data_IF_600680408066
#
_entry.id   IF_600680408066
#
_cell.length_a   1.000
_cell.length_b   1.000
_cell.length_c   1.000
_cell.angle_alpha   90.00
_cell.angle_beta   90.00
_cell.angle_gamma   90.00
#
_symmetry.space_group_name_H-M   'P 1'
#
loop_
_entity.id
_entity.type
_entity.pdbx_description
1 polymer ?
#
# COMPACT_ATOMS: atom_id res chain seq x y z
N UNK A 1 -15.09 -42.98 57.13
CA UNK A 1 -15.06 -43.14 55.74
C UNK A 1 -16.00 -42.24 55.15
N UNK A 2 -17.38 -41.35 55.33
CA UNK A 2 -17.49 -40.64 54.62
C UNK A 2 -16.96 -38.60 54.14
N UNK A 3 -16.84 -38.75 55.64
CA UNK A 3 -15.80 -37.42 55.78
C UNK A 3 -14.18 -37.80 54.51
N UNK A 4 -13.82 -39.09 54.32
CA UNK A 4 -12.61 -38.83 53.74
C UNK A 4 -13.21 -39.13 52.27
N UNK A 5 -14.16 -39.59 51.90
CA UNK A 5 -14.93 -39.39 50.56
C UNK A 5 -15.33 -37.61 50.20
N UNK A 6 -15.60 -36.93 51.12
CA UNK A 6 -16.12 -35.31 50.74
C UNK A 6 -15.00 -34.77 50.61
N UNK A 7 -13.76 -35.20 50.93
CA UNK A 7 -12.27 -34.53 51.04
C UNK A 7 -11.87 -34.44 50.07
N UNK A 8 -12.08 -35.80 49.42
CA UNK A 8 -11.43 -36.12 47.62
C UNK A 8 -12.17 -35.32 46.64
N UNK A 9 -13.48 -35.27 46.83
CA UNK A 9 -14.18 -34.72 45.95
C UNK A 9 -14.34 -33.34 46.21
N UNK A 10 -13.70 -32.76 46.92
CA UNK A 10 -13.29 -31.47 47.25
C UNK A 10 -12.42 -31.01 47.03
N UNK A 11 -11.07 -32.15 46.75
CA UNK A 11 -10.39 -31.53 46.24
C UNK A 11 -9.62 -32.12 44.63
N UNK A 12 -10.91 -33.10 44.04
CA UNK A 12 -10.69 -33.11 42.73
C UNK A 12 -11.95 -31.96 41.86
N UNK A 13 -12.78 -31.42 42.98
CA UNK A 13 -13.48 -30.27 42.50
C UNK A 13 -12.54 -28.69 42.55
N UNK A 14 -11.48 -28.64 43.17
CA UNK A 14 -10.84 -27.88 43.13
C UNK A 14 -9.69 -27.91 42.37
N UNK A 15 -9.14 -29.26 42.24
CA UNK A 15 -8.22 -29.54 40.50
C UNK A 15 -8.62 -29.09 39.56
N UNK A 16 -10.05 -29.32 39.22
CA UNK A 16 -10.95 -29.05 38.20
C UNK A 16 -11.02 -27.58 38.10
N UNK A 17 -11.39 -26.78 38.87
CA UNK A 17 -11.37 -25.37 39.32
C UNK A 17 -10.00 -24.70 38.84
N UNK A 18 -8.67 -24.88 39.21
CA UNK A 18 -7.71 -24.38 39.03
C UNK A 18 -6.98 -24.51 36.95
N UNK A 19 -7.59 -26.30 36.93
CA UNK A 19 -7.09 -26.26 35.50
C UNK A 19 -8.09 -25.62 34.70
N UNK A 20 -9.13 -24.41 34.93
CA UNK A 20 -9.74 -23.93 33.96
C UNK A 20 -9.00 -22.23 34.15
N UNK A 21 -8.23 -22.06 35.34
CA UNK A 21 -7.43 -20.49 35.41
C UNK A 21 -6.45 -20.67 34.60
N UNK A 22 -5.50 -21.82 33.73
CA UNK A 22 -4.29 -21.69 32.78
C UNK A 22 -4.80 -21.49 31.42
N UNK A 23 -5.90 -21.08 31.41
CA UNK A 23 -6.65 -21.38 29.72
C UNK A 23 -6.89 -20.25 29.37
N UNK A 24 -6.39 -18.93 29.82
CA UNK A 24 -6.41 -17.56 28.85
C UNK A 24 -4.81 -16.85 28.87
N UNK A 25 -3.06 -17.47 28.72
CA UNK A 25 -2.65 -16.96 28.06
C UNK A 25 -2.99 -16.40 26.99
N UNK A 26 -3.11 -15.24 27.33
CA UNK A 26 -3.27 -13.92 25.81
C UNK A 26 -1.36 -14.12 25.36
N UNK A 27 -1.76 -14.42 24.44
CA UNK A 27 -0.30 -14.62 23.46
C UNK A 27 -0.58 -12.93 23.33
N UNK A 28 0.42 -12.80 23.67
CA UNK A 28 1.01 -11.23 23.22
C UNK A 28 1.25 -11.12 21.42
N UNK A 29 0.21 -10.94 21.13
CA UNK A 29 0.14 -10.48 19.59
C UNK A 29 1.28 -10.25 19.33
N UNK A 30 2.28 -10.40 18.57
CA UNK A 30 3.61 -9.76 18.17
C UNK A 30 3.23 -8.69 17.51
N UNK A 31 3.95 -7.45 17.47
CA UNK A 31 3.76 -6.19 16.94
C UNK A 31 3.60 -6.59 15.43
N UNK A 32 2.57 -5.99 14.65
CA UNK A 32 2.21 -6.22 13.20
C UNK A 32 3.72 -5.55 12.41
N UNK A 33 3.31 -6.76 11.36
CA UNK A 33 4.46 -6.23 10.39
C UNK A 33 4.32 -5.29 9.92
N UNK A 34 5.01 -4.26 10.20
CA UNK A 34 4.69 -2.98 9.36
C UNK A 34 5.66 -2.78 7.84
N UNK A 35 4.61 -2.36 6.92
CA UNK A 35 4.65 -1.97 5.51
C UNK A 35 4.89 -0.64 5.37
N UNK A 36 6.24 0.15 5.16
CA UNK A 36 5.93 1.04 4.50
C UNK A 36 5.66 1.93 3.13
N UNK A 37 4.26 2.88 2.93
CA UNK A 37 3.88 3.47 1.79
C UNK A 37 4.02 4.81 1.57
N UNK A 38 4.80 5.79 1.08
CA UNK A 38 4.99 6.55 -0.03
C UNK A 38 3.83 7.20 -1.17
N UNK A 39 3.04 7.63 -0.87
CA UNK A 39 2.15 8.33 -1.50
C UNK A 39 1.96 9.74 -1.41
N UNK A 40 1.37 10.54 -3.25
CA UNK A 40 1.35 12.22 -3.21
C UNK A 40 -0.62 11.99 -2.57
N UNK A 41 -1.72 11.43 -2.57
CA UNK A 41 -2.77 11.56 -2.04
C UNK A 41 -2.93 11.45 -1.15
N UNK A 42 -2.43 11.47 0.10
CA UNK A 42 -2.75 11.51 1.13
C UNK A 42 -3.05 13.00 2.18
N UNK A 43 -2.71 13.98 1.25
CA UNK A 43 -3.24 15.44 1.62
C UNK A 43 -4.47 15.94 1.28
N UNK A 44 -5.43 14.90 0.67
CA UNK A 44 -6.58 14.88 0.16
C UNK A 44 -7.58 14.25 0.86
N UNK A 45 -8.82 15.40 1.49
CA UNK A 45 -9.48 14.49 2.57
C UNK A 45 -10.80 13.38 2.11
N UNK A 46 -10.55 13.23 1.06
CA UNK A 46 -11.44 11.74 0.27
C UNK A 46 -10.59 10.77 -0.91
N UNK A 47 -8.99 10.67 -0.15
CA UNK A 47 -8.27 9.96 -0.96
C UNK A 47 -8.76 8.38 -0.90
N UNK A 48 -9.44 7.74 -2.15
CA UNK A 48 -9.56 6.57 -2.07
C UNK A 48 -8.21 5.64 -1.91
N UNK A 49 -7.42 6.12 -2.21
CA UNK A 49 -5.82 4.94 -1.56
C UNK A 49 -6.17 4.83 -0.47
N UNK A 50 -6.11 6.05 0.28
CA UNK A 50 -6.49 6.03 1.84
C UNK A 50 -7.43 5.27 2.54
N UNK A 51 -8.49 5.43 1.87
CA UNK A 51 -9.51 4.51 2.55
C UNK A 51 -9.36 2.72 2.00
N UNK A 52 -8.90 2.08 1.17
CA UNK A 52 -8.58 1.06 0.84
C UNK A 52 -7.32 0.61 2.04
N UNK A 53 -6.71 1.66 2.38
CA UNK A 53 -5.46 1.08 3.09
C UNK A 53 -5.83 0.76 4.29
N UNK A 54 -6.71 2.06 4.81
CA UNK A 54 -7.47 1.96 6.28
C UNK A 54 -8.90 0.16 6.31
N UNK A 55 -9.50 -0.02 4.85
CA UNK A 55 -9.52 -1.19 5.06
C UNK A 55 -9.01 -2.42 5.12
N UNK A 56 -7.75 -2.14 4.28
CA UNK A 56 -7.17 -3.59 4.52
C UNK A 56 -6.23 -3.39 5.88
N UNK A 57 -6.07 -2.21 6.86
CA UNK A 57 -5.22 -2.48 8.04
C UNK A 57 -6.74 -2.93 8.93
N UNK A 58 -7.85 -2.92 8.74
CA UNK A 58 -8.66 -3.53 9.37
C UNK A 58 -9.31 -4.01 9.10
N UNK A 59 -8.77 -5.35 8.18
CA UNK A 59 -9.53 -6.22 7.52
C UNK A 59 -8.18 -7.62 7.36
N UNK A 60 -7.83 -7.49 6.31
CA UNK A 60 -6.53 -8.86 6.13
C UNK A 60 -5.72 -8.66 6.54
N UNK A 61 -5.44 -7.63 6.62
CA UNK A 61 -3.93 -6.43 7.38
C UNK A 61 -3.93 -7.30 8.90
N UNK A 62 -4.92 -6.90 9.51
CA UNK A 62 -5.22 -7.47 11.03
C UNK A 62 -5.56 -9.14 10.82
N UNK A 63 -6.03 -9.81 10.17
CA UNK A 63 -5.98 -11.19 10.34
C UNK A 63 -4.77 -11.94 9.70
N UNK A 64 -3.91 -10.95 9.07
CA UNK A 64 -2.47 -11.57 8.80
C UNK A 64 -1.49 -10.93 9.85
N UNK A 65 -1.37 -10.04 11.08
CA UNK A 65 -1.08 -9.28 11.75
C UNK A 65 0.28 -8.25 10.52
N UNK A 66 -0.56 -7.58 9.42
CA UNK A 66 0.44 -7.03 8.82
C UNK A 66 -0.32 -5.10 9.10
N UNK A 67 0.38 -4.32 8.79
CA UNK A 67 -0.31 -3.03 9.21
C UNK A 67 0.63 -2.42 7.69
N UNK A 68 -0.08 -1.29 6.80
CA UNK A 68 0.49 -0.87 5.90
C UNK A 68 0.53 1.02 6.70
N UNK A 69 1.56 1.31 6.79
CA UNK A 69 1.65 2.65 7.06
C UNK A 69 2.40 3.74 6.05
N UNK A 70 1.45 4.91 5.92
CA UNK A 70 1.26 5.73 5.07
C UNK A 70 2.24 6.68 5.62
N UNK A 71 3.34 7.19 4.32
CA UNK A 71 4.15 8.55 4.79
C UNK A 71 4.01 9.28 3.68
N UNK A 72 3.44 10.46 4.18
CA UNK A 72 3.16 11.65 2.82
C UNK A 72 4.06 12.44 2.56
N UNK A 73 4.32 12.05 1.53
CA UNK A 73 4.87 13.29 0.76
C UNK A 73 4.70 14.39 -0.05
N UNK A 74 4.89 15.43 -0.51
CA UNK A 74 4.75 16.68 -0.81
C UNK A 74 3.70 16.88 -1.99
N UNK A 75 4.42 15.55 -3.09
CA UNK A 75 4.34 16.06 -4.50
C UNK A 75 5.21 14.61 -5.50
N UNK A 76 5.08 14.27 -6.14
CA UNK A 76 6.00 13.40 -7.14
C UNK A 76 6.89 13.75 -7.25
N UNK A 77 7.55 15.04 -7.45
CA UNK A 77 9.12 15.24 -7.98
C UNK A 77 9.93 15.19 -5.93
N UNK A 78 8.96 14.99 -5.17
CA UNK A 78 9.61 15.02 -3.95
C UNK A 78 9.81 13.61 -3.38
N UNK A 79 8.51 12.42 -3.75
CA UNK A 79 9.59 11.47 -3.83
C UNK A 79 10.54 11.10 -4.43
N UNK A 80 10.16 11.35 -6.09
CA UNK A 80 11.31 10.51 -6.46
C UNK A 80 12.56 11.34 -6.05
N UNK A 81 13.21 12.30 -5.72
CA UNK A 81 13.98 12.95 -4.74
C UNK A 81 14.75 11.82 -3.41
N UNK A 82 13.54 11.87 -2.79
CA UNK A 82 13.86 10.78 -1.44
C UNK A 82 13.95 9.71 -1.53
N UNK A 83 13.27 8.79 -2.66
CA UNK A 83 13.79 7.34 -3.09
C UNK A 83 15.20 7.40 -3.74
N UNK A 84 15.47 8.20 -4.71
CA UNK A 84 16.94 8.33 -4.85
C UNK A 84 17.93 8.14 -3.86
N UNK A 85 17.26 9.66 -3.29
CA UNK A 85 18.42 9.74 -1.87
C UNK A 85 18.61 8.76 -0.60
N UNK A 86 17.40 8.36 -0.54
CA UNK A 86 17.18 7.09 0.83
C UNK A 86 17.99 5.65 -0.56
N UNK A 87 17.90 5.38 -1.77
CA UNK A 87 18.58 4.34 -2.71
C UNK A 87 20.26 4.66 -2.47
N UNK A 88 20.45 5.77 -2.57
CA UNK A 88 22.20 6.25 -2.32
C UNK A 88 22.73 6.45 -0.99
N UNK A 89 21.63 5.75 -0.16
CA UNK A 89 22.36 6.33 1.55
C UNK A 89 23.11 7.83 1.89
N UNK A 90 22.50 8.71 0.74
CA UNK A 90 22.82 10.43 0.87
C UNK A 90 22.20 10.61 2.02
N UNK A 91 23.95 11.63 3.00
CA UNK A 91 24.02 11.47 4.36
C UNK A 91 22.02 12.68 4.32
N UNK A 92 21.77 12.29 5.72
CA UNK A 92 20.17 12.51 6.06
C UNK A 92 18.84 12.48 5.05
N UNK A 93 19.44 11.37 4.46
CA UNK A 93 18.38 11.03 3.84
C UNK A 93 16.97 9.87 4.24
N UNK A 94 15.55 9.80 4.38
CA UNK A 94 15.03 8.94 5.23
C UNK A 94 15.58 7.52 4.84
N UNK A 95 15.27 6.18 5.43
CA UNK A 95 14.90 5.18 5.68
C UNK A 95 13.86 5.15 4.10
N UNK A 96 14.84 3.98 2.97
CA UNK A 96 14.03 3.44 1.67
C UNK A 96 12.43 3.24 2.32
N UNK A 97 11.27 3.17 1.46
CA UNK A 97 10.21 2.75 2.24
C UNK A 97 10.01 1.41 1.38
N UNK A 98 9.18 0.26 1.81
CA UNK A 98 9.24 -0.55 1.18
C UNK A 98 8.25 -0.48 0.11
N UNK A 99 7.20 0.42 -0.24
CA UNK A 99 6.48 0.64 -1.15
C UNK A 99 6.30 2.13 -1.67
N UNK A 100 6.55 2.75 -2.75
CA UNK A 100 6.28 4.10 -3.13
C UNK A 100 5.08 4.22 -4.56
N UNK A 101 4.28 4.73 -4.64
CA UNK A 101 3.58 5.39 -5.77
C UNK A 101 4.79 6.60 -6.64
N UNK A 102 5.22 6.53 -7.48
CA UNK A 102 5.79 7.39 -8.59
C UNK A 102 5.60 7.15 -9.83
N UNK A 103 6.26 7.70 -10.71
CA UNK A 103 6.37 7.53 -12.36
C UNK A 103 7.57 6.57 -12.56
N UNK A 104 7.62 5.91 -13.59
CA UNK A 104 8.55 5.11 -14.39
C UNK A 104 9.97 5.67 -14.08
N UNK A 105 9.90 6.83 -14.33
CA UNK A 105 11.74 7.29 -14.33
C UNK A 105 12.06 7.27 -13.08
N UNK A 106 11.42 7.48 -11.80
CA UNK A 106 11.84 6.88 -10.28
C UNK A 106 13.01 5.34 -10.35
N UNK A 107 12.42 4.57 -10.79
CA UNK A 107 12.95 2.80 -10.88
C UNK A 107 13.91 3.01 -12.08
N UNK A 108 13.80 3.51 -12.89
CA UNK A 108 15.13 3.57 -14.19
C UNK A 108 16.23 4.40 -13.76
N UNK A 109 16.00 5.17 -12.80
CA UNK A 109 16.98 6.00 -11.79
C UNK A 109 17.79 5.41 -10.46
N UNK A 110 17.45 4.62 -10.15
CA UNK A 110 17.58 3.85 -9.54
C UNK A 110 18.58 2.85 -9.13
N UNK A 111 19.96 3.63 -8.53
CA UNK A 111 21.80 2.82 -8.56
C UNK A 111 21.50 1.42 -8.51
N UNK A 112 20.60 0.68 -8.38
CA UNK A 112 20.61 -1.14 -8.52
C UNK A 112 19.31 -1.23 -8.72
N UNK A 113 19.07 -2.17 -9.90
CA UNK A 113 17.80 -2.62 -9.99
C UNK A 113 16.99 -3.39 -9.28
N UNK A 114 17.92 -4.13 -8.69
CA UNK A 114 18.13 -5.55 -7.77
C UNK A 114 17.14 -4.75 -6.29
N UNK A 115 16.78 -3.66 -6.36
CA UNK A 115 16.71 -2.87 -5.63
C UNK A 115 14.64 -3.27 -5.20
N UNK A 116 13.95 -3.57 -6.50
CA UNK A 116 12.93 -3.38 -7.14
C UNK A 116 12.40 -4.80 -7.13
N UNK A 117 11.35 -5.38 -6.86
CA UNK A 117 10.94 -7.26 -6.82
C UNK A 117 10.03 -7.17 -8.46
N UNK A 118 10.46 -8.21 -8.86
CA UNK A 118 9.85 -8.65 -10.29
C UNK A 118 8.46 -9.26 -9.72
N UNK A 119 7.33 -8.58 -10.04
CA UNK A 119 6.10 -8.68 -9.45
C UNK A 119 5.56 -9.88 -10.01
N UNK A 120 6.35 -10.81 -11.14
CA UNK A 120 5.87 -12.31 -12.05
C UNK A 120 6.19 -13.18 -10.94
N UNK A 121 7.65 -12.92 -9.85
CA UNK A 121 7.73 -13.91 -8.90
C UNK A 121 6.41 -13.77 -7.79
N UNK A 122 5.71 -12.86 -7.73
CA UNK A 122 4.57 -12.83 -6.52
C UNK A 122 3.17 -12.98 -6.78
N UNK A 123 3.08 -12.92 -7.76
CA UNK A 123 1.70 -12.96 -8.96
C UNK A 123 1.32 -13.69 -10.34
N UNK A 124 0.30 -14.50 -10.44
CA UNK A 124 -0.22 -15.17 -11.58
C UNK A 124 -0.31 -14.47 -12.43
N UNK A 125 0.65 -14.96 -13.98
CA UNK A 125 -0.55 -14.45 -15.12
C UNK A 125 -1.95 -13.70 -15.25
N UNK A 126 -2.56 -14.67 -14.76
CA UNK A 126 -4.30 -13.86 -14.32
C UNK A 126 -4.24 -13.26 -13.52
N UNK A 127 -3.56 -12.89 -12.36
CA UNK A 127 -3.70 -11.61 -11.61
C UNK A 127 -3.37 -10.42 -12.34
N UNK A 128 -1.94 -10.09 -12.59
CA UNK A 128 -1.50 -9.59 -13.64
C UNK A 128 -2.46 -8.86 -14.84
N UNK A 129 -2.79 -10.09 -15.35
CA UNK A 129 -3.96 -10.11 -16.23
C UNK A 129 -5.18 -9.20 -16.16
N UNK A 130 -5.22 -9.02 -14.74
CA UNK A 130 -6.59 -7.81 -14.34
C UNK A 130 -5.92 -6.57 -14.86
N UNK A 131 -5.26 -6.04 -15.04
CA UNK A 131 -4.53 -5.30 -15.25
C UNK A 131 -4.60 -4.33 -16.78
N UNK A 132 -4.82 -2.97 -17.41
CA UNK A 132 -4.81 -2.51 -18.54
C UNK A 132 -3.92 -3.08 -18.97
N UNK A 133 -3.56 -4.15 -20.47
CA UNK A 133 -2.61 -4.29 -20.50
C UNK A 133 -1.27 -3.18 -21.66
N UNK A 134 -1.75 -2.48 -21.64
CA UNK A 134 -0.98 -0.84 -22.21
C UNK A 134 -0.45 0.16 -21.19
N UNK A 135 -1.16 -0.68 -20.08
CA UNK A 135 -0.19 0.17 -18.57
C UNK A 135 0.26 -0.33 -18.16
N UNK A 136 0.38 -1.94 -17.88
CA UNK A 136 1.31 -2.93 -17.84
C UNK A 136 2.92 -2.91 -18.52
N UNK A 137 2.55 -2.86 -19.44
CA UNK A 137 3.88 -2.50 -20.51
C UNK A 137 4.51 -1.38 -20.14
N UNK A 138 4.42 -0.47 -19.62
CA UNK A 138 5.17 1.11 -19.36
C UNK A 138 5.70 0.31 -17.87
N UNK A 139 5.44 -0.63 -17.13
CA UNK A 139 6.33 -1.19 -15.86
C UNK A 139 7.00 -1.96 -16.00
N UNK A 140 7.34 -2.19 -17.55
CA UNK A 140 8.29 -3.35 -17.65
C UNK A 140 9.21 -2.59 -18.08
N UNK A 141 10.65 -3.31 -17.08
CA UNK A 141 12.28 -2.85 -17.27
C UNK A 141 12.74 -4.07 -17.57
N UNK A 142 13.79 -3.92 -18.26
CA UNK A 142 14.86 -5.17 -18.37
C UNK A 142 14.44 -6.43 -18.76
N UNK A 143 12.95 -6.19 -18.85
CA UNK A 143 12.45 -7.91 -19.18
C UNK A 143 11.74 -8.45 -18.08
N UNK A 144 11.55 -7.56 -16.31
CA UNK A 144 11.36 -7.82 -15.76
C UNK A 144 9.70 -6.72 -15.15
N UNK A 145 8.70 -7.02 -14.91
CA UNK A 145 7.64 -6.46 -14.27
C UNK A 145 7.80 -5.76 -13.42
N UNK A 146 8.40 -4.89 -13.31
CA UNK A 146 8.61 -4.16 -11.68
C UNK A 146 7.81 -2.48 -11.28
N UNK A 147 6.91 -2.60 -12.39
CA UNK A 147 6.22 -1.43 -11.88
C UNK A 147 4.23 -2.37 -12.43
N UNK A 148 3.55 -1.69 -11.12
CA UNK A 148 2.26 -2.38 -11.11
C UNK A 148 1.21 -0.97 -11.36
N UNK A 149 0.78 -0.49 -12.61
CA UNK A 149 -0.50 0.66 -13.01
C UNK A 149 -1.26 0.89 -11.29
N UNK A 150 -1.14 2.21 -10.50
CA UNK A 150 -2.20 2.52 -9.73
C UNK A 150 -3.07 3.49 -10.47
N UNK A 151 -2.61 4.55 -11.09
CA UNK A 151 -3.58 5.19 -11.43
C UNK A 151 -2.72 6.18 -12.97
N UNK A 152 -3.65 6.91 -14.07
CA UNK A 152 -3.00 7.15 -15.11
C UNK A 152 -3.55 8.50 -15.49
N UNK A 153 -2.89 10.10 -14.98
CA UNK A 153 -3.86 10.77 -15.45
C UNK A 153 -3.78 11.33 -16.95
N UNK A 154 -4.68 12.11 -17.26
CA UNK A 154 -5.28 12.38 -18.73
C UNK A 154 -5.14 13.86 -19.17
N UNK A 155 -4.28 14.20 -19.64
CA UNK A 155 -4.54 15.30 -20.34
C UNK A 155 -5.87 15.57 -21.21
N UNK A 156 -6.38 16.84 -20.67
CA UNK A 156 -7.74 17.34 -21.23
C UNK A 156 -7.48 18.46 -21.48
N UNK A 157 -7.81 19.44 -22.93
CA UNK A 157 -7.87 20.38 -22.75
C UNK A 157 -9.68 20.71 -22.55
N UNK A 158 -9.70 21.94 -21.60
CA UNK A 158 -10.96 23.12 -21.36
C UNK A 158 -11.10 23.72 -22.48
N UNK A 159 -12.33 23.71 -22.82
CA UNK A 159 -12.82 24.74 -23.71
C UNK A 159 -13.71 26.39 -23.23
N UNK A 160 -13.87 27.09 -22.84
CA UNK A 160 -14.92 28.26 -22.21
C UNK A 160 -15.81 28.39 -23.98
N UNK A 161 -16.48 27.38 -23.73
CA UNK A 161 -17.53 27.79 -25.37
C UNK A 161 -17.99 29.07 -25.43
N UNK A 162 -18.61 30.13 -24.60
CA UNK A 162 -18.92 31.24 -24.99
C UNK A 162 -17.48 32.08 -24.80
N UNK A 163 -16.81 32.03 -24.33
CA UNK A 163 -15.30 33.34 -25.52
C UNK A 163 -14.88 32.52 -26.34
N UNK A 164 -14.73 31.23 -26.61
CA UNK A 164 -14.52 30.26 -27.86
C UNK A 164 -15.41 30.85 -29.41
N UNK A 165 -16.74 31.24 -28.61
CA UNK A 165 -17.79 31.04 -30.06
C UNK A 165 -17.81 32.74 -30.07
N UNK A 166 -17.82 33.74 -29.31
CA UNK A 166 -17.57 34.96 -29.50
C UNK A 166 -15.58 35.34 -30.50
N UNK A 167 -15.28 34.38 -30.46
CA UNK A 167 -13.68 34.56 -30.76
C UNK A 167 -13.97 33.78 -32.12
N UNK A 168 -14.73 32.66 -32.83
CA UNK A 168 -15.16 32.27 -33.66
C UNK A 168 -16.12 32.94 -34.67
N UNK A 169 -16.37 33.53 -34.28
CA UNK A 169 -18.07 34.50 -34.64
C UNK A 169 -17.05 35.54 -35.58
N UNK A 170 -15.84 36.00 -34.79
CA UNK A 170 -14.73 37.17 -35.55
C UNK A 170 -13.80 36.68 -36.39
N UNK A 171 -13.54 35.14 -36.00
CA UNK A 171 -11.82 34.56 -36.67
C UNK A 171 -12.35 34.05 -37.95
N UNK A 172 -13.59 33.42 -37.87
CA UNK A 172 -13.69 32.54 -38.52
C UNK A 172 -13.27 31.08 -38.07
N UNK A 173 -12.93 30.85 -37.36
CA UNK A 173 -12.51 29.04 -36.24
C UNK A 173 -13.53 28.61 -36.20
N UNK A 174 -13.28 27.61 -36.34
CA UNK A 174 -14.64 26.34 -35.55
C UNK A 174 -13.95 25.00 -34.88
N UNK A 175 -14.40 24.16 -34.10
CA UNK A 175 -14.29 23.01 -33.52
C UNK A 175 -14.06 22.08 -34.26
N UNK A 176 -13.90 22.16 -35.80
CA UNK A 176 -13.96 20.80 -36.27
C UNK A 176 -12.34 20.82 -36.90
#
# INVERSE_FOLDING_TARGET
WADMKKRIVLCLLALALLSVMTGCGRKKDADPLTVTLWHVYGGEVDSPLNGLIEQFNSTIGAEQNIRVKVELVSNSGSIHKSVLAAANSDPGAPSLPDMFVSYPKTVLALPDQDMIVDYRDYFSPEELGTFIPAFMEEGQIGGRQVILPLAKSTEVLFVNRTLFDRWAATSGASYD
#
